data_IF_639454855102
#
_entry.id   IF_639454855102
#
_cell.length_a   1.000
_cell.length_b   1.000
_cell.length_c   1.000
_cell.angle_alpha   90.00
_cell.angle_beta   90.00
_cell.angle_gamma   90.00
#
_symmetry.space_group_name_H-M   'P 1'
#
loop_
_entity.id
_entity.type
_entity.pdbx_description
1 polymer ?
#
# COMPACT_ATOMS: atom_id res chain seq x y z
N UNK A 1 -62.24 -1.38 -53.17
CA UNK A 1 -60.69 -1.60 -52.42
C UNK A 1 -60.95 -1.52 -51.23
N UNK A 2 -60.20 -2.60 -50.66
CA UNK A 2 -60.20 -2.81 -49.35
C UNK A 2 -58.87 -1.78 -48.87
N UNK A 3 -59.39 -1.34 -47.62
CA UNK A 3 -57.27 -0.63 -46.99
C UNK A 3 -57.52 -1.16 -45.48
N UNK A 4 -56.33 -1.84 -46.04
CA UNK A 4 -55.64 -2.77 -44.61
C UNK A 4 -54.43 -1.84 -43.99
N UNK A 5 -55.43 -1.71 -42.62
CA UNK A 5 -54.40 -0.76 -41.15
C UNK A 5 -53.62 -1.76 -40.67
N UNK A 6 -52.26 -1.54 -40.44
CA UNK A 6 -51.74 -2.50 -40.04
C UNK A 6 -50.52 -2.00 -38.25
N UNK A 7 -50.70 -2.75 -37.90
CA UNK A 7 -50.46 -1.97 -35.94
C UNK A 7 -48.72 -1.80 -36.83
N UNK A 8 -48.38 -0.21 -35.95
CA UNK A 8 -47.46 0.41 -35.77
C UNK A 8 -46.17 -0.45 -35.32
N UNK A 9 -45.65 -0.22 -35.71
CA UNK A 9 -43.89 -1.36 -34.71
C UNK A 9 -43.71 -1.10 -34.03
N UNK A 10 -43.38 -1.75 -33.14
CA UNK A 10 -42.76 -1.44 -31.12
C UNK A 10 -41.83 -2.07 -31.24
N UNK A 11 -40.61 -1.83 -29.96
CA UNK A 11 -38.99 -2.25 -30.05
C UNK A 11 -40.08 -3.39 -28.61
N UNK A 12 -39.56 -4.59 -28.81
CA UNK A 12 -40.14 -5.51 -27.68
C UNK A 12 -39.26 -6.20 -26.78
N UNK A 13 -37.53 -5.85 -27.64
CA UNK A 13 -36.46 -5.78 -26.45
C UNK A 13 -35.43 -4.55 -26.56
N UNK A 14 -35.39 -4.19 -25.50
CA UNK A 14 -34.80 -2.28 -25.53
C UNK A 14 -33.29 -2.97 -25.13
N UNK A 15 -32.17 -2.46 -25.64
CA UNK A 15 -30.73 -1.93 -25.50
C UNK A 15 -30.71 -2.13 -23.48
N UNK A 16 -29.73 -2.97 -23.31
CA UNK A 16 -29.12 -2.78 -21.91
C UNK A 16 -28.01 -1.87 -21.67
N UNK A 17 -28.05 -1.03 -20.65
CA UNK A 17 -27.00 -0.54 -19.77
C UNK A 17 -25.46 -1.55 -19.39
N UNK A 18 -24.28 -0.89 -19.87
CA UNK A 18 -23.32 -1.34 -18.95
C UNK A 18 -22.52 -0.27 -18.54
N UNK A 19 -22.01 -0.82 -17.47
CA UNK A 19 -20.38 -0.55 -16.87
C UNK A 19 -19.32 -1.28 -16.71
N UNK A 20 -18.25 -0.65 -17.53
CA UNK A 20 -17.03 -1.98 -17.73
C UNK A 20 -15.48 -0.74 -17.45
N UNK A 21 -14.07 -1.46 -16.77
CA UNK A 21 -13.46 0.04 -17.27
C UNK A 21 -12.72 -0.47 -18.85
N UNK A 22 -11.81 0.38 -18.95
CA UNK A 22 -11.30 0.77 -19.97
C UNK A 22 -10.78 -0.73 -20.71
N UNK A 23 -10.99 -1.21 -22.32
CA UNK A 23 -11.06 -2.58 -22.82
C UNK A 23 -11.51 -3.41 -22.26
N UNK A 24 -12.14 -3.54 -21.25
CA UNK A 24 -13.25 -4.47 -20.57
C UNK A 24 -14.49 -5.08 -21.36
N UNK A 25 -14.77 -5.89 -21.72
CA UNK A 25 -16.20 -6.45 -21.87
C UNK A 25 -17.31 -5.73 -22.23
N UNK A 26 -17.97 -4.98 -22.67
CA UNK A 26 -18.98 -4.21 -22.89
C UNK A 26 -20.34 -5.53 -23.43
N UNK A 27 -21.39 -5.35 -22.63
CA UNK A 27 -22.67 -6.26 -23.43
C UNK A 27 -23.13 -5.92 -24.50
N UNK A 28 -23.62 -6.94 -25.13
CA UNK A 28 -24.19 -6.86 -26.69
C UNK A 28 -25.49 -6.14 -26.48
N UNK A 29 -25.71 -5.26 -27.38
CA UNK A 29 -26.93 -4.87 -26.84
C UNK A 29 -28.41 -5.33 -27.94
N UNK A 30 -29.11 -6.73 -27.85
CA UNK A 30 -29.77 -6.67 -28.61
C UNK A 30 -31.06 -5.85 -29.00
N UNK A 31 -31.78 -5.77 -30.30
CA UNK A 31 -33.08 -5.27 -30.37
C UNK A 31 -34.03 -5.85 -30.85
N UNK A 32 -35.37 -6.00 -30.49
CA UNK A 32 -36.37 -7.25 -30.98
C UNK A 32 -37.82 -6.05 -31.58
N UNK A 33 -38.09 -6.46 -32.25
CA UNK A 33 -39.92 -5.79 -32.15
C UNK A 33 -40.54 -6.10 -33.01
N UNK A 34 -42.26 -5.66 -32.92
CA UNK A 34 -43.33 -6.49 -32.80
C UNK A 34 -43.99 -5.70 -33.94
N UNK A 35 -44.46 -6.54 -34.86
CA UNK A 35 -45.66 -5.65 -36.18
C UNK A 35 -43.99 -4.61 -37.31
N UNK A 36 -44.74 -4.30 -38.15
CA UNK A 36 -44.35 -3.30 -39.32
C UNK A 36 -44.04 -4.19 -40.75
N UNK A 37 -44.42 -3.89 -41.59
CA UNK A 37 -44.64 -4.21 -42.80
C UNK A 37 -43.01 -3.75 -44.33
N UNK A 38 -42.93 -5.30 -44.79
CA UNK A 38 -41.67 -5.14 -45.39
C UNK A 38 -40.49 -5.50 -44.51
N UNK A 39 -39.36 -5.47 -45.13
CA UNK A 39 -37.80 -6.05 -44.74
C UNK A 39 -37.28 -5.07 -43.46
N UNK A 40 -36.59 -5.28 -42.29
CA UNK A 40 -36.42 -4.23 -41.35
C UNK A 40 -34.58 -4.10 -41.87
N UNK A 41 -34.42 -2.65 -41.88
CA UNK A 41 -33.46 -1.99 -41.91
C UNK A 41 -33.15 -1.61 -40.51
N UNK A 42 -31.62 -2.11 -39.40
CA UNK A 42 -31.06 -1.36 -38.19
C UNK A 42 -30.16 -0.38 -38.45
N UNK A 43 -30.00 0.83 -37.72
CA UNK A 43 -29.08 1.52 -37.82
C UNK A 43 -28.72 2.09 -36.08
N UNK A 44 -27.86 1.85 -35.75
CA UNK A 44 -27.13 2.32 -34.71
C UNK A 44 -26.91 3.42 -34.27
N UNK A 45 -27.11 4.54 -33.54
CA UNK A 45 -26.74 5.61 -32.72
C UNK A 45 -25.97 5.62 -31.37
N UNK A 46 -24.88 6.96 -31.38
CA UNK A 46 -24.48 6.80 -30.27
C UNK A 46 -24.58 8.72 -29.74
N UNK A 47 -24.63 8.74 -28.92
CA UNK A 47 -24.89 10.06 -27.87
C UNK A 47 -24.05 10.30 -26.43
N UNK A 48 -24.01 11.77 -26.68
CA UNK A 48 -23.39 12.11 -25.31
C UNK A 48 -24.67 13.04 -24.28
N UNK A 49 -25.85 12.35 -24.68
CA UNK A 49 -27.02 12.79 -23.81
C UNK A 49 -28.19 11.65 -23.82
N UNK A 50 -28.46 11.07 -22.60
CA UNK A 50 -29.57 10.58 -22.54
C UNK A 50 -30.79 11.07 -23.74
N UNK A 51 -30.74 11.03 -24.47
CA UNK A 51 -31.69 10.86 -25.55
C UNK A 51 -31.35 10.04 -27.01
N UNK A 52 -33.06 9.64 -27.24
CA UNK A 52 -32.97 8.88 -28.77
C UNK A 52 -33.23 9.01 -29.91
N UNK A 53 -32.89 10.62 -29.78
CA UNK A 53 -33.10 11.55 -31.06
C UNK A 53 -31.48 12.34 -31.04
N UNK A 54 -31.24 12.71 -32.28
CA UNK A 54 -30.09 13.88 -32.88
C UNK A 54 -28.77 12.72 -32.61
N UNK A 55 -28.39 11.60 -32.00
CA UNK A 55 -27.05 11.08 -32.04
C UNK A 55 -26.52 10.89 -33.40
N UNK A 56 -25.58 10.59 -33.38
CA UNK A 56 -24.61 10.46 -34.37
C UNK A 56 -25.09 8.71 -34.72
N UNK A 57 -25.10 8.80 -36.15
CA UNK A 57 -24.97 7.44 -36.50
C UNK A 57 -23.43 6.54 -36.86
N UNK A 58 -23.54 5.47 -36.15
CA UNK A 58 -22.49 4.36 -36.44
C UNK A 58 -22.44 3.67 -37.32
N UNK A 59 -21.33 3.93 -38.22
CA UNK A 59 -21.20 3.85 -39.27
C UNK A 59 -20.67 2.28 -38.89
N UNK A 60 -21.42 1.37 -39.70
CA UNK A 60 -21.69 -0.61 -40.31
C UNK A 60 -22.15 -1.15 -39.02
N UNK A 61 -22.93 -0.37 -38.00
CA UNK A 61 -23.79 -0.74 -36.88
C UNK A 61 -25.01 -0.88 -37.15
N UNK A 62 -25.78 -1.95 -38.80
CA UNK A 62 -26.78 -2.26 -38.68
C UNK A 62 -26.92 -3.63 -39.03
N UNK A 63 -26.39 -3.74 -37.72
CA UNK A 63 -27.47 -5.22 -37.13
C UNK A 63 -28.41 -5.16 -35.72
N UNK A 64 -29.33 -6.13 -35.64
CA UNK A 64 -30.02 -6.16 -34.91
C UNK A 64 -28.86 -6.12 -33.45
N UNK A 65 -28.19 -6.59 -33.38
CA UNK A 65 -27.11 -5.92 -31.90
C UNK A 65 -26.61 -5.24 -32.24
N UNK A 66 -26.08 -4.57 -31.38
CA UNK A 66 -24.73 -4.32 -31.37
C UNK A 66 -23.52 -3.84 -29.99
N UNK A 67 -22.07 -4.16 -30.07
CA UNK A 67 -21.31 -4.01 -28.94
C UNK A 67 -20.47 -3.12 -29.03
N UNK A 68 -20.53 -1.80 -27.91
CA UNK A 68 -19.81 -0.68 -27.99
C UNK A 68 -18.47 -1.05 -27.64
N UNK A 69 -17.77 -0.18 -28.40
CA UNK A 69 -16.29 0.01 -27.87
C UNK A 69 -16.12 0.20 -26.34
N UNK A 70 -14.85 0.05 -26.03
CA UNK A 70 -14.69 -0.08 -24.20
C UNK A 70 -13.03 0.71 -24.32
N UNK A 71 -12.58 1.28 -25.40
CA UNK A 71 -11.05 1.88 -25.60
C UNK A 71 -11.15 3.28 -25.15
N UNK A 72 -12.25 3.94 -24.87
CA UNK A 72 -12.13 5.45 -24.67
C UNK A 72 -13.14 5.67 -23.06
N UNK A 73 -12.49 5.94 -22.13
CA UNK A 73 -12.84 6.23 -20.87
C UNK A 73 -13.77 7.38 -21.25
N UNK A 74 -15.19 7.17 -20.63
CA UNK A 74 -16.46 7.99 -20.83
C UNK A 74 -18.18 7.69 -20.92
N UNK A 75 -18.82 8.15 -20.69
CA UNK A 75 -20.09 7.86 -20.97
C UNK A 75 -20.92 8.09 -22.19
N UNK A 76 -21.52 7.10 -22.95
CA UNK A 76 -22.20 7.35 -24.26
C UNK A 76 -23.74 7.05 -23.68
N UNK A 77 -24.17 7.42 -24.79
CA UNK A 77 -25.95 6.73 -24.69
C UNK A 77 -25.90 6.13 -26.23
N UNK A 78 -26.49 4.45 -25.92
CA UNK A 78 -26.67 4.05 -27.66
C UNK A 78 -28.30 3.61 -27.79
N UNK A 79 -28.27 4.22 -28.64
CA UNK A 79 -30.42 3.89 -29.48
C UNK A 79 -29.90 2.93 -30.67
N UNK A 80 -31.28 1.99 -31.15
CA UNK A 80 -31.48 1.27 -32.30
C UNK A 80 -32.45 2.44 -33.13
N UNK A 81 -32.60 2.70 -34.53
CA UNK A 81 -33.59 3.12 -35.43
C UNK A 81 -33.77 1.78 -36.58
N UNK A 82 -35.13 1.49 -36.11
CA UNK A 82 -35.66 0.71 -37.35
C UNK A 82 -36.18 0.81 -38.29
N UNK A 83 -35.92 0.67 -39.30
CA UNK A 83 -37.02 1.37 -40.72
C UNK A 83 -37.48 0.31 -41.43
N UNK A 84 -38.77 0.47 -41.83
CA UNK A 84 -39.25 -0.71 -42.77
C UNK A 84 -39.47 -0.17 -44.14
N UNK A 85 -39.52 -1.22 -45.18
CA UNK A 85 -39.28 -1.25 -46.82
C UNK A 85 -40.86 -0.19 -47.03
N UNK A 86 -41.84 -1.32 -46.63
CA UNK A 86 -43.20 -0.86 -46.83
C UNK A 86 -43.95 -0.63 -45.99
N UNK A 87 -45.16 -0.27 -46.65
CA UNK A 87 -46.51 0.05 -45.90
C UNK A 87 -46.48 1.43 -45.52
N UNK A 88 -46.03 2.43 -45.77
CA UNK A 88 -45.69 3.77 -44.75
C UNK A 88 -45.55 3.61 -42.96
N UNK A 89 -45.33 2.63 -42.93
CA UNK A 89 -44.88 2.77 -41.36
C UNK A 89 -44.04 3.24 -40.77
N UNK A 90 -44.11 4.14 -39.36
CA UNK A 90 -43.52 4.81 -38.94
C UNK A 90 -42.12 4.17 -38.43
N UNK A 91 -40.93 4.88 -38.22
CA UNK A 91 -39.83 4.04 -37.53
C UNK A 91 -40.22 3.92 -36.00
N UNK A 92 -39.49 2.27 -35.63
CA UNK A 92 -39.07 1.60 -34.54
C UNK A 92 -37.68 2.74 -33.74
N UNK A 93 -37.84 3.11 -32.95
CA UNK A 93 -36.52 3.83 -32.09
C UNK A 93 -36.79 3.00 -30.49
N UNK A 94 -35.32 2.76 -30.36
CA UNK A 94 -35.11 1.79 -29.12
C UNK A 94 -35.11 3.31 -27.59
N UNK A 95 -35.37 3.11 -26.52
CA UNK A 95 -34.58 3.31 -25.83
C UNK A 95 -33.53 3.61 -25.78
N UNK A 96 -32.60 4.60 -24.57
CA UNK A 96 -31.02 4.63 -25.10
C UNK A 96 -30.93 3.69 -23.89
N UNK A 97 -29.52 3.25 -24.23
CA UNK A 97 -28.85 2.12 -22.85
C UNK A 97 -27.65 3.35 -22.61
N UNK A 98 -27.42 3.52 -21.66
CA UNK A 98 -25.94 4.28 -21.38
C UNK A 98 -24.95 2.76 -20.64
N UNK A 99 -23.85 3.42 -21.78
CA UNK A 99 -22.43 2.69 -21.72
C UNK A 99 -21.49 3.56 -20.62
N UNK A 100 -21.11 3.29 -19.76
CA UNK A 100 -19.59 3.86 -18.81
C UNK A 100 -18.64 3.21 -18.59
N UNK A 101 -17.53 3.72 -19.21
CA UNK A 101 -16.26 3.30 -19.39
C UNK A 101 -15.17 3.82 -18.65
N UNK A 102 -15.16 3.00 -17.61
CA UNK A 102 -14.06 3.81 -16.19
C UNK A 102 -13.01 3.88 -16.52
N UNK A 103 -11.65 4.72 -15.82
CA UNK A 103 -10.55 4.25 -16.60
C UNK A 103 -9.89 2.99 -15.30
N UNK A 104 -8.77 3.09 -15.44
CA UNK A 104 -8.09 2.13 -15.05
C UNK A 104 -7.88 1.99 -13.74
N UNK A 105 -7.60 1.18 -12.55
CA UNK A 105 -7.41 1.86 -11.43
C UNK A 105 -6.12 2.26 -11.31
N UNK A 106 -5.84 2.74 -10.40
CA UNK A 106 -4.56 3.43 -10.38
C UNK A 106 -4.11 3.83 -8.50
N UNK A 107 -3.07 3.51 -8.10
CA UNK A 107 -2.61 3.63 -6.67
C UNK A 107 -2.26 5.23 -6.65
N UNK A 108 -3.09 5.66 -5.36
CA UNK A 108 -2.66 7.84 -5.63
C UNK A 108 -2.43 7.65 -4.11
N UNK A 109 -2.43 6.55 -3.04
CA UNK A 109 -1.52 6.76 -1.81
C UNK A 109 -0.27 5.43 -1.84
N UNK A 110 0.82 5.84 -1.85
CA UNK A 110 1.94 4.59 -1.84
C UNK A 110 2.46 3.97 -0.66
N UNK A 111 2.50 3.58 0.05
CA UNK A 111 3.03 3.25 1.03
C UNK A 111 3.95 3.35 1.44
N UNK A 112 5.01 4.34 2.54
CA UNK A 112 5.84 4.74 3.08
C UNK A 112 7.37 4.04 2.68
N UNK A 113 7.98 4.69 1.64
CA UNK A 113 9.13 4.70 1.08
C UNK A 113 10.00 3.53 1.81
N UNK A 114 10.46 4.43 2.58
CA UNK A 114 11.82 3.94 3.98
C UNK A 114 11.37 4.27 5.21
N UNK A 115 11.77 3.07 6.22
CA UNK A 115 11.34 3.35 7.69
C UNK A 115 12.36 1.92 8.00
N UNK A 116 13.37 2.69 8.64
CA UNK A 116 14.41 2.01 9.93
C UNK A 116 14.05 2.05 11.38
N UNK A 117 14.36 1.01 11.64
CA UNK A 117 14.10 0.34 13.03
C UNK A 117 15.03 -0.26 13.90
N UNK A 118 15.38 -0.52 15.19
CA UNK A 118 16.06 -1.40 15.31
C UNK A 118 15.16 -2.67 15.42
N UNK A 119 16.04 -3.96 16.33
CA UNK A 119 16.08 -5.31 16.33
C UNK A 119 14.61 -4.74 17.81
N UNK A 120 13.65 -5.54 17.25
CA UNK A 120 12.47 -5.73 18.16
C UNK A 120 11.55 -4.68 18.20
N UNK A 121 11.65 -3.42 17.09
CA UNK A 121 11.06 -2.17 17.09
C UNK A 121 9.99 -2.45 16.52
N UNK A 122 8.89 -1.61 15.60
CA UNK A 122 8.22 -1.20 15.23
C UNK A 122 7.46 -0.48 14.15
N UNK A 123 7.17 -0.66 13.07
CA UNK A 123 7.11 0.42 11.80
C UNK A 123 5.36 1.00 12.13
N UNK A 124 5.71 2.21 11.47
CA UNK A 124 4.55 3.00 11.43
C UNK A 124 3.69 2.04 9.64
N UNK A 125 1.86 2.17 10.52
CA UNK A 125 1.32 0.99 9.23
C UNK A 125 1.34 1.87 7.39
N UNK A 126 1.70 0.24 6.65
CA UNK A 126 1.85 0.84 5.72
C UNK A 126 0.38 0.92 4.89
N UNK A 127 0.09 1.84 4.39
CA UNK A 127 -1.83 2.27 3.77
C UNK A 127 -1.17 2.32 2.09
N UNK A 128 -2.00 1.70 1.63
CA UNK A 128 -2.38 2.52 0.12
C UNK A 128 -3.99 2.42 0.00
N UNK A 129 -4.00 4.04 -1.18
CA UNK A 129 -5.21 4.15 -1.87
C UNK A 129 -5.08 4.08 -2.80
N UNK A 130 -6.43 3.90 -3.89
CA UNK A 130 -6.38 4.25 -4.90
C UNK A 130 -7.77 4.98 -5.56
N UNK A 131 -7.75 5.26 -6.95
CA UNK A 131 -8.74 5.82 -7.72
C UNK A 131 -8.92 5.11 -9.23
N UNK A 132 -10.08 5.62 -9.17
CA UNK A 132 -10.89 4.49 -10.61
C UNK A 132 -11.13 2.92 -10.48
N UNK A 133 -10.95 2.36 -12.02
CA UNK A 133 -11.83 1.61 -12.03
C UNK A 133 -13.70 1.42 -11.62
N UNK A 134 -13.73 0.10 -11.56
CA UNK A 134 -15.22 0.15 -10.89
C UNK A 134 -15.50 -1.56 -10.53
N UNK A 135 -16.55 -1.63 -8.97
CA UNK A 135 -16.49 -2.93 -8.57
C UNK A 135 -16.20 -3.16 -6.95
N UNK A 136 -15.76 -3.66 -6.50
CA UNK A 136 -15.29 -3.94 -5.07
C UNK A 136 -14.07 -4.05 -5.33
N UNK A 137 -12.91 -3.64 -4.19
CA UNK A 137 -11.98 -4.01 -4.18
C UNK A 137 -11.33 -4.50 -3.28
N UNK A 138 -10.38 -5.46 -3.33
CA UNK A 138 -9.81 -6.27 -2.34
C UNK A 138 -8.21 -5.98 -2.73
N UNK A 139 -7.80 -6.05 -1.53
CA UNK A 139 -6.70 -6.09 -1.04
C UNK A 139 -5.48 -7.79 -0.63
N UNK A 140 -4.35 -7.09 -1.34
CA UNK A 140 -3.50 -8.43 -0.70
C UNK A 140 -2.21 -8.11 -0.52
N UNK A 141 -1.51 -7.86 0.57
CA UNK A 141 -0.21 -7.54 1.11
C UNK A 141 0.97 -8.61 0.79
N UNK A 142 2.04 -8.48 0.21
CA UNK A 142 3.26 -9.32 0.02
C UNK A 142 4.61 -8.49 0.32
N UNK A 143 5.14 -9.81 1.01
CA UNK A 143 6.85 -9.68 1.23
C UNK A 143 7.69 -9.80 0.67
N UNK A 144 8.90 -9.79 0.23
CA UNK A 144 9.89 -9.55 -1.05
C UNK A 144 11.42 -9.37 -0.24
N UNK A 145 12.26 -10.51 -0.84
CA UNK A 145 13.67 -9.93 -0.31
C UNK A 145 14.32 -9.48 -1.01
N UNK A 146 13.72 -9.16 -2.08
CA UNK A 146 14.33 -7.34 -3.04
C UNK A 146 13.47 -6.65 -2.88
N UNK A 147 13.84 -5.57 -3.60
CA UNK A 147 13.39 -4.28 -3.91
C UNK A 147 12.15 -4.00 -4.97
N UNK A 148 11.59 -5.21 -5.43
CA UNK A 148 10.40 -5.80 -6.43
C UNK A 148 9.13 -5.84 -5.53
N UNK A 149 8.35 -5.12 -6.89
CA UNK A 149 6.93 -5.22 -6.33
C UNK A 149 6.10 -6.44 -7.18
N UNK A 150 6.54 -7.54 -7.55
CA UNK A 150 6.47 -8.02 -8.09
C UNK A 150 7.43 -9.71 -7.47
N UNK A 151 6.55 -10.98 -7.59
CA UNK A 151 7.00 -12.20 -7.52
C UNK A 151 7.24 -12.66 -5.94
N UNK A 152 6.91 -11.42 -5.04
CA UNK A 152 6.85 -11.68 -3.45
C UNK A 152 5.80 -13.16 -2.90
N UNK A 153 6.07 -12.92 -1.32
CA UNK A 153 5.02 -14.05 -0.69
C UNK A 153 3.87 -13.40 -0.45
N UNK A 154 3.15 -13.88 -0.04
CA UNK A 154 1.54 -13.43 -0.19
C UNK A 154 1.68 -13.25 1.53
N UNK A 155 0.84 -12.27 2.16
CA UNK A 155 0.92 -12.59 3.71
C UNK A 155 -0.41 -12.38 3.67
N UNK A 156 -0.49 -14.04 4.89
CA UNK A 156 -1.61 -14.31 5.12
C UNK A 156 -2.40 -13.64 6.19
N UNK A 157 -3.88 -13.03 5.35
CA UNK A 157 -4.88 -12.28 6.28
C UNK A 157 -4.34 -10.71 6.05
N UNK A 158 -3.23 -10.52 5.38
CA UNK A 158 -3.12 -9.11 4.98
C UNK A 158 -3.84 -8.30 3.74
N UNK A 159 -5.09 -7.97 4.08
CA UNK A 159 -6.71 -8.33 3.10
C UNK A 159 -7.17 -6.79 3.15
N UNK A 160 -6.35 -5.44 4.02
CA UNK A 160 -6.59 -4.76 4.06
C UNK A 160 -6.12 -3.31 3.21
N UNK A 161 -6.96 -2.33 3.24
CA UNK A 161 -5.88 -1.27 2.72
C UNK A 161 -4.84 -0.66 3.28
N UNK A 162 -4.67 -1.06 4.76
CA UNK A 162 -3.62 -1.00 5.43
C UNK A 162 -3.13 -2.42 6.17
N UNK A 163 -1.76 -2.09 6.37
CA UNK A 163 -0.89 -3.31 6.95
C UNK A 163 0.03 -3.41 8.31
N UNK A 164 0.16 -3.36 9.10
CA UNK A 164 1.73 -3.38 9.87
C UNK A 164 2.07 -5.02 10.21
N UNK A 165 3.33 -4.56 9.48
CA UNK A 165 4.35 -6.15 9.91
C UNK A 165 4.10 -6.52 11.36
N UNK A 166 4.63 -7.61 11.71
CA UNK A 166 4.93 -8.54 13.12
C UNK A 166 6.12 -7.42 13.38
N UNK A 167 6.62 -7.81 14.66
CA UNK A 167 7.60 -6.94 15.11
C UNK A 167 8.77 -8.10 14.22
N UNK A 168 10.04 -7.47 13.63
CA UNK A 168 11.19 -7.42 13.29
C UNK A 168 12.05 -8.12 14.79
N UNK A 169 12.36 -9.21 14.52
CA UNK A 169 13.72 -10.36 15.36
C UNK A 169 14.89 -10.22 14.78
N UNK A 170 14.91 -9.99 13.80
CA UNK A 170 16.42 -10.19 13.05
C UNK A 170 16.81 -8.90 11.91
N UNK A 171 17.94 -8.47 11.85
CA UNK A 171 18.24 -7.30 11.60
C UNK A 171 18.27 -7.60 9.91
N UNK A 172 17.79 -6.71 8.81
CA UNK A 172 17.87 -6.97 7.29
C UNK A 172 17.20 -5.70 6.66
N UNK A 173 16.84 -5.90 5.71
CA UNK A 173 15.90 -4.87 4.46
C UNK A 173 15.18 -5.96 4.34
N UNK A 174 13.71 -5.65 4.20
CA UNK A 174 12.65 -6.02 4.38
C UNK A 174 11.72 -5.51 3.05
N UNK A 175 11.23 -5.76 2.46
CA UNK A 175 9.91 -5.43 1.09
C UNK A 175 8.75 -5.87 1.25
N UNK A 176 7.60 -4.62 0.93
CA UNK A 176 6.54 -4.79 1.68
C UNK A 176 5.82 -4.09 -0.06
N UNK A 177 4.63 -4.80 -0.33
CA UNK A 177 4.02 -4.13 -1.34
C UNK A 177 2.56 -4.89 -1.79
N UNK A 178 1.45 -3.82 -2.22
CA UNK A 178 0.08 -4.21 -2.18
C UNK A 178 -0.42 -4.46 -3.56
N UNK A 179 -1.19 -5.65 -3.63
CA UNK A 179 -1.81 -5.77 -5.05
C UNK A 179 -3.76 -5.10 -4.35
N UNK A 180 -4.05 -4.31 -5.35
CA UNK A 180 -5.62 -4.02 -5.29
C UNK A 180 -6.10 -4.14 -6.30
N UNK A 181 -7.29 -5.62 -6.67
CA UNK A 181 -7.93 -6.07 -7.85
C UNK A 181 -9.38 -5.64 -6.94
N UNK A 182 -10.10 -5.34 -8.19
CA UNK A 182 -11.24 -4.87 -8.77
C UNK A 182 -11.99 -5.90 -9.23
N UNK A 183 -13.61 -5.92 -8.96
CA UNK A 183 -14.40 -7.15 -9.27
C UNK A 183 -15.14 -7.19 -10.93
N UNK A 184 -14.91 -5.33 -10.94
CA UNK A 184 -15.50 -4.54 -12.30
C UNK A 184 -15.18 -5.74 -13.40
N UNK A 185 -15.69 -5.12 -14.34
CA UNK A 185 -15.59 -6.33 -15.81
C UNK A 185 -14.34 -5.28 -16.28
N UNK A 186 -13.21 -5.90 -16.84
CA UNK A 186 -11.94 -5.37 -17.18
C UNK A 186 -11.26 -4.42 -16.31
N UNK A 187 -11.67 -3.85 -15.60
CA UNK A 187 -10.32 -3.37 -14.26
C UNK A 187 -9.40 -3.84 -14.08
N UNK A 188 -9.20 -5.07 -13.80
CA UNK A 188 -8.02 -6.10 -13.35
C UNK A 188 -7.47 -5.48 -11.72
N UNK A 189 -5.73 -5.19 -12.01
CA UNK A 189 -5.33 -5.29 -10.62
C UNK A 189 -4.62 -4.08 -10.84
N UNK A 190 -4.06 -3.64 -9.92
CA UNK A 190 -3.14 -2.10 -9.78
C UNK A 190 -2.16 -3.09 -8.47
N UNK A 191 -0.96 -2.49 -8.60
CA UNK A 191 0.45 -2.64 -7.66
C UNK A 191 0.96 -1.93 -7.56
N UNK A 192 1.03 -1.34 -5.91
CA UNK A 192 1.37 -0.35 -5.16
C UNK A 192 3.04 -0.38 -5.67
N UNK A 193 4.14 0.80 -5.51
CA UNK A 193 5.25 1.02 -5.18
C UNK A 193 5.64 0.04 -3.71
N UNK A 194 7.29 -0.41 -3.68
CA UNK A 194 7.66 -0.97 -2.80
C UNK A 194 7.84 -0.05 -1.41
N UNK A 195 7.58 -0.81 -0.29
CA UNK A 195 7.89 0.11 0.70
C UNK A 195 9.30 -0.59 1.54
N UNK A 196 10.47 -0.16 2.15
CA UNK A 196 11.53 -0.65 2.49
C UNK A 196 11.62 -0.87 3.99
N UNK A 197 11.54 -1.69 4.83
CA UNK A 197 11.67 -1.52 6.19
C UNK A 197 13.62 -2.13 6.86
N UNK A 198 13.69 -1.49 7.23
CA UNK A 198 15.59 -1.40 7.38
C UNK A 198 15.34 -1.80 8.63
N UNK A 199 15.85 -2.70 9.36
CA UNK A 199 16.13 -3.22 10.55
C UNK A 199 17.59 -3.28 10.97
N UNK A 200 17.94 -2.54 11.60
CA UNK A 200 19.26 -2.32 12.47
C UNK A 200 19.55 -3.46 13.36
N UNK A 201 20.31 -4.07 13.72
CA UNK A 201 21.13 -4.76 14.79
C UNK A 201 21.49 -3.41 15.69
N UNK A 202 21.20 -4.62 17.06
CA UNK A 202 21.85 -3.58 18.30
C UNK A 202 22.97 -3.43 18.53
N UNK A 203 24.06 -2.81 18.80
CA UNK A 203 25.07 -2.67 19.51
C UNK A 203 25.39 -3.32 20.07
N UNK A 204 26.57 -4.75 20.33
CA UNK A 204 27.16 -5.33 21.32
C UNK A 204 28.11 -4.88 22.03
N UNK A 205 27.79 -4.94 23.55
CA UNK A 205 29.38 -4.66 24.29
C UNK A 205 30.14 -5.93 24.18
N UNK A 206 31.28 -6.20 23.58
CA UNK A 206 31.67 -7.14 23.64
C UNK A 206 33.08 -7.73 24.88
N UNK A 207 33.70 -6.46 24.90
CA UNK A 207 34.47 -6.30 26.45
C UNK A 207 33.82 -5.48 27.45
N UNK A 208 33.34 -6.14 28.16
CA UNK A 208 32.74 -5.37 29.75
C UNK A 208 33.78 -4.41 30.24
N UNK A 209 33.70 -3.63 31.06
CA UNK A 209 34.85 -2.86 31.89
C UNK A 209 34.33 -4.05 32.70
N UNK A 210 36.11 -3.40 33.34
CA UNK A 210 36.32 -3.80 35.02
C UNK A 210 34.90 -4.64 36.09
N UNK A 211 34.95 -5.97 36.26
CA UNK A 211 34.00 -5.91 37.10
C UNK A 211 33.55 -5.29 38.66
N UNK A 212 34.66 -5.55 39.13
CA UNK A 212 35.18 -5.18 40.83
C UNK A 212 36.64 -4.59 40.47
N UNK A 213 36.12 -3.56 41.26
CA UNK A 213 38.26 -3.09 41.50
C UNK A 213 38.21 -2.61 43.09
N UNK A 214 38.86 -3.05 44.22
CA UNK A 214 39.31 -2.28 45.27
C UNK A 214 40.79 -1.75 45.33
N UNK A 215 40.58 -0.74 46.38
CA UNK A 215 41.57 0.80 45.84
C UNK A 215 41.31 1.26 47.52
N UNK A 216 42.69 1.55 47.29
CA UNK A 216 43.16 2.75 48.86
C UNK A 216 42.59 4.10 48.15
N UNK A 217 41.85 4.83 48.93
CA UNK A 217 42.31 6.29 48.72
C UNK A 217 42.96 6.86 48.27
N UNK A 218 42.86 7.97 47.02
CA UNK A 218 43.48 8.27 46.48
C UNK A 218 44.74 7.62 45.31
N UNK A 219 44.22 6.30 45.53
CA UNK A 219 45.05 5.20 44.12
C UNK A 219 44.78 5.72 42.97
N UNK A 220 45.67 5.26 41.79
CA UNK A 220 44.94 5.03 40.70
C UNK A 220 44.21 4.14 40.29
N UNK A 221 42.92 4.19 39.87
CA UNK A 221 41.81 3.30 39.16
C UNK A 221 42.24 2.64 38.11
N UNK A 222 41.60 1.72 37.83
CA UNK A 222 42.06 1.00 36.30
C UNK A 222 40.66 1.81 35.59
N UNK A 223 41.01 2.13 34.40
CA UNK A 223 40.07 2.70 33.72
C UNK A 223 38.86 1.12 33.17
N UNK A 224 37.66 2.18 33.30
CA UNK A 224 36.11 1.06 33.12
C UNK A 224 36.16 1.37 31.35
N UNK A 225 36.96 0.28 30.47
CA UNK A 225 36.75 0.77 28.94
C UNK A 225 35.52 -0.34 28.50
N UNK A 226 35.51 -0.38 27.15
CA UNK A 226 33.99 -0.98 26.67
C UNK A 226 34.91 -1.19 25.40
N UNK A 227 34.49 -1.98 24.58
CA UNK A 227 34.26 -2.51 22.99
C UNK A 227 33.26 -2.87 22.33
N UNK A 228 32.83 -2.72 21.84
CA UNK A 228 31.33 -3.41 21.20
C UNK A 228 31.39 -3.59 19.36
N UNK A 229 30.85 -4.38 19.15
CA UNK A 229 30.55 -5.06 17.86
C UNK A 229 29.11 -4.93 17.16
N UNK A 230 28.77 -5.01 15.72
CA UNK A 230 27.59 -5.34 15.54
C UNK A 230 26.90 -3.46 15.40
N UNK A 231 25.65 -3.21 15.70
CA UNK A 231 25.39 -2.17 15.30
C UNK A 231 25.82 -1.05 13.76
N UNK A 232 25.59 0.14 13.37
CA UNK A 232 25.73 0.66 12.17
C UNK A 232 26.28 2.07 13.26
N UNK A 233 26.94 2.54 11.98
CA UNK A 233 26.92 4.13 11.98
C UNK A 233 28.30 4.38 13.17
N UNK A 234 28.22 5.85 13.94
CA UNK A 234 28.77 6.14 14.95
C UNK A 234 28.54 6.09 16.20
N UNK A 235 28.52 5.34 17.54
CA UNK A 235 28.31 5.53 18.57
C UNK A 235 29.00 6.25 19.90
N UNK A 236 27.62 7.18 20.11
CA UNK A 236 27.74 7.74 21.51
C UNK A 236 27.50 6.95 22.81
N UNK A 237 28.56 7.03 23.80
CA UNK A 237 28.72 6.88 25.08
C UNK A 237 28.22 7.87 26.13
N UNK A 238 27.46 7.73 26.94
CA UNK A 238 27.49 8.09 28.52
C UNK A 238 27.51 7.27 29.64
N UNK A 239 28.23 7.36 30.46
CA UNK A 239 28.60 7.00 31.47
C UNK A 239 27.44 7.64 32.93
N UNK A 240 27.29 6.31 33.91
CA UNK A 240 25.83 7.32 34.68
C UNK A 240 26.91 6.34 35.87
N UNK A 241 26.77 6.86 37.04
CA UNK A 241 26.93 6.57 38.51
C UNK A 241 26.42 6.09 39.45
N UNK A 242 25.91 5.34 40.02
CA UNK A 242 24.99 4.56 41.49
C UNK A 242 25.16 4.18 41.94
N UNK A 243 24.31 4.51 43.60
CA UNK A 243 24.33 3.61 44.93
C UNK A 243 24.22 2.13 45.27
N UNK A 244 23.65 1.85 43.91
CA UNK A 244 23.18 0.47 44.09
C UNK A 244 23.60 -0.32 42.68
N UNK A 245 23.91 -1.40 42.93
CA UNK A 245 24.24 -2.34 41.76
C UNK A 245 22.79 -2.72 40.66
N UNK A 246 23.07 -1.44 39.93
CA UNK A 246 21.65 -1.51 38.88
C UNK A 246 22.08 -0.20 37.55
N UNK A 247 22.01 -1.08 36.57
CA UNK A 247 21.78 -0.35 35.46
C UNK A 247 20.88 0.85 35.68
N UNK A 248 19.87 0.74 35.91
CA UNK A 248 18.63 1.97 36.18
C UNK A 248 18.70 3.17 37.61
N UNK A 249 18.06 4.23 36.91
CA UNK A 249 18.47 5.13 38.51
C UNK A 249 19.26 5.70 38.52
N UNK A 250 20.24 5.72 37.91
CA UNK A 250 22.00 6.26 37.71
C UNK A 250 21.79 7.52 37.36
N UNK A 251 22.96 8.34 37.99
CA UNK A 251 22.73 9.76 37.75
C UNK A 251 24.14 9.79 36.49
N UNK A 252 23.52 10.51 35.59
CA UNK A 252 24.47 10.85 34.55
C UNK A 252 26.42 11.81 35.08
N UNK A 253 27.04 11.11 34.56
CA UNK A 253 28.21 11.62 34.67
C UNK A 253 28.86 12.70 33.55
N UNK A 254 28.33 14.14 33.96
CA UNK A 254 28.87 15.22 32.85
C UNK A 254 30.54 15.14 32.34
N UNK A 255 30.06 15.11 30.67
CA UNK A 255 31.48 14.51 30.42
C UNK A 255 31.87 13.56 30.42
N UNK A 256 31.54 12.31 30.57
CA UNK A 256 32.09 11.13 30.50
C UNK A 256 31.17 10.42 29.34
N UNK A 257 31.49 10.93 28.22
CA UNK A 257 31.17 10.52 26.75
C UNK A 257 31.83 9.34 26.20
N UNK A 258 32.97 9.01 26.44
CA UNK A 258 33.89 8.07 25.84
C UNK A 258 33.80 6.47 25.75
N UNK A 259 34.42 5.69 25.45
CA UNK A 259 34.41 4.32 25.26
C UNK A 259 34.88 4.16 26.82
N UNK A 260 35.35 4.99 27.27
CA UNK A 260 36.86 4.54 29.00
C UNK A 260 36.09 5.77 29.51
N UNK A 261 35.99 5.20 31.15
CA UNK A 261 36.12 6.37 32.05
C UNK A 261 37.10 6.33 33.28
N UNK A 262 37.11 7.05 34.17
CA UNK A 262 38.39 7.14 34.92
C UNK A 262 37.42 7.40 36.33
N UNK A 263 37.40 6.14 37.11
CA UNK A 263 36.28 6.39 38.29
C UNK A 263 37.44 6.94 39.51
N UNK A 264 36.38 7.75 40.02
CA UNK A 264 37.71 8.89 41.29
C UNK A 264 37.45 7.84 42.21
N UNK A 265 38.64 8.15 43.15
CA UNK A 265 38.83 7.19 44.49
C UNK A 265 39.30 7.97 45.86
N UNK A 266 38.41 9.40 45.26
CA UNK A 266 38.76 10.67 46.60
C UNK A 266 37.86 10.33 47.47
N UNK A 267 36.70 9.53 47.63
CA UNK A 267 35.98 9.08 48.36
C UNK A 267 35.87 7.53 48.85
N UNK A 268 35.99 7.56 50.19
CA UNK A 268 35.75 5.92 50.61
C UNK A 268 34.05 5.39 50.63
N UNK A 269 34.04 4.22 49.82
CA UNK A 269 33.12 3.72 49.98
C UNK A 269 32.49 2.25 48.70
N UNK A 270 31.53 2.40 48.48
CA UNK A 270 31.47 1.71 46.98
C UNK A 270 30.48 2.51 46.37
N UNK A 271 30.67 2.43 45.32
CA UNK A 271 30.31 3.13 44.16
C UNK A 271 29.97 2.25 42.45
N UNK A 272 28.73 2.17 42.28
CA UNK A 272 28.67 1.65 40.95
C UNK A 272 28.48 2.39 39.53
N UNK A 273 29.25 1.63 38.33
CA UNK A 273 28.77 2.36 37.26
C UNK A 273 28.64 1.65 35.88
N UNK A 274 27.97 2.05 35.09
CA UNK A 274 27.59 1.78 33.67
C UNK A 274 27.49 2.80 32.63
N UNK A 275 27.81 2.37 31.11
CA UNK A 275 27.91 3.32 30.64
C UNK A 275 26.30 2.34 29.29
N UNK A 276 25.49 3.52 29.06
CA UNK A 276 24.37 3.71 27.63
C UNK A 276 25.19 3.93 26.55
N UNK A 277 25.25 3.13 25.56
CA UNK A 277 25.80 3.56 24.22
C UNK A 277 24.35 3.75 22.98
N UNK A 278 24.53 4.62 22.04
CA UNK A 278 23.49 4.85 21.55
C UNK A 278 24.27 5.01 20.19
N UNK A 279 23.46 4.23 19.25
CA UNK A 279 23.71 4.27 18.15
C UNK A 279 23.02 5.54 17.44
N UNK A 280 23.87 6.10 16.39
CA UNK A 280 23.58 7.31 14.97
C UNK A 280 22.67 6.41 14.23
N UNK A 281 21.54 7.26 13.83
CA UNK A 281 20.49 7.32 13.03
C UNK A 281 19.57 6.88 13.45
N UNK A 282 19.61 5.77 14.15
CA UNK A 282 17.74 4.77 14.10
C UNK A 282 18.04 4.96 16.19
N UNK A 283 18.79 5.28 16.72
CA UNK A 283 19.02 4.92 17.96
C UNK A 283 19.23 4.23 18.41
N UNK A 284 19.51 2.98 18.04
CA UNK A 284 19.49 1.32 18.63
C UNK A 284 20.43 1.36 20.25
N UNK A 285 20.34 0.65 20.97
CA UNK A 285 21.14 1.10 22.35
C UNK A 285 22.05 -0.30 22.97
N UNK A 286 22.96 -0.22 23.95
CA UNK A 286 22.89 -1.16 24.41
C UNK A 286 23.81 -0.94 25.98
N UNK A 287 23.47 -1.32 26.77
CA UNK A 287 23.92 -1.06 28.20
C UNK A 287 24.88 -2.11 28.86
N UNK A 288 26.29 -1.23 29.14
CA UNK A 288 27.13 -2.41 29.63
C UNK A 288 26.62 -2.88 31.52
N UNK A 289 27.11 -4.21 31.30
CA UNK A 289 26.99 -4.62 32.57
C UNK A 289 27.65 -3.11 33.78
N UNK A 290 27.52 -3.72 35.01
CA UNK A 290 28.04 -2.70 36.16
C UNK A 290 29.34 -3.24 36.25
N UNK A 291 30.16 -2.50 36.80
CA UNK A 291 31.32 -1.82 37.09
C UNK A 291 31.05 -1.20 38.67
N UNK A 292 31.45 -2.49 39.95
CA UNK A 292 31.65 -1.81 41.31
C UNK A 292 33.02 -0.81 41.69
N UNK A 293 33.11 -0.37 41.69
CA UNK A 293 34.85 0.13 42.19
C UNK A 293 34.70 0.85 44.30
N UNK A 294 35.17 -0.22 45.07
CA UNK A 294 35.38 0.07 46.56
C UNK A 294 36.59 0.35 46.67
N UNK A 295 36.14 2.01 47.29
CA UNK A 295 37.48 2.70 47.86
C UNK A 295 37.57 2.30 49.19
N UNK A 296 38.63 1.61 49.58
CA UNK A 296 38.84 1.85 51.26
C UNK A 296 39.94 2.93 51.58
N UNK A 297 40.22 2.95 53.12
CA UNK A 297 40.83 4.14 53.73
C UNK A 297 42.00 4.00 53.62
#
# INVERSE_FOLDING_TARGET
SSVIVVPAPAITTQPTSSSVCENGTTNTMPVTYTNGTGTPAYQWYSNTTNTNTGGTAIPGATNASYTPPSATVGTLYYYCVITFSAGGCTNAVSNTAEVIINPLPTITTQPTTTQSICVGGTIAPLTVAYTGGVGTATYQWYSNTTNSNSGGTAIAGATNSSYTPAVFNTAGTYYFYATVTLSGNGCGSTTSNTAEVIVVADPIVDTQAVATQTLCQNSTPTNLTLTLSGGIGTFAYQWYSNTTNSTTGGTLIVGATSSSYTPPTTTVGTQYYYCVITQSGVGCNAISAVSSVIVVP
#
